data_IF_576176699215
#
_entry.id   IF_576176699215
#
_cell.length_a   1.000
_cell.length_b   1.000
_cell.length_c   1.000
_cell.angle_alpha   90.00
_cell.angle_beta   90.00
_cell.angle_gamma   90.00
#
_symmetry.space_group_name_H-M   'P 1'
#
loop_
_entity.id
_entity.type
_entity.pdbx_description
1 polymer ?
#
# COMPACT_ATOMS: atom_id res chain seq x y z
N UNK A 1 -28.01 -26.91 32.52
CA UNK A 1 -26.59 -26.53 32.42
C UNK A 1 -26.35 -26.25 30.84
N UNK A 2 -26.27 -25.51 30.34
CA UNK A 2 -26.50 -24.79 29.18
C UNK A 2 -25.19 -24.45 28.37
N UNK A 3 -24.05 -25.29 27.30
CA UNK A 3 -23.11 -24.58 26.97
C UNK A 3 -23.36 -23.71 26.12
N UNK A 4 -21.82 -22.37 26.97
CA UNK A 4 -22.59 -21.31 25.61
C UNK A 4 -21.90 -21.53 24.06
N UNK A 5 -22.84 -21.59 22.86
CA UNK A 5 -22.44 -21.75 21.49
C UNK A 5 -21.44 -20.51 20.90
N UNK A 6 -19.76 -21.36 21.04
CA UNK A 6 -19.24 -20.49 20.38
C UNK A 6 -19.66 -19.95 19.07
N UNK A 7 -19.54 -18.43 19.21
CA UNK A 7 -19.82 -17.71 18.12
C UNK A 7 -18.47 -17.53 17.05
N UNK A 8 -18.37 -18.52 16.12
CA UNK A 8 -16.99 -18.75 15.35
C UNK A 8 -17.61 -17.20 14.59
N UNK A 9 -16.59 -15.98 14.29
CA UNK A 9 -16.91 -15.16 13.77
C UNK A 9 -16.60 -15.50 12.41
N UNK A 10 -17.55 -15.30 11.54
CA UNK A 10 -17.36 -15.88 10.28
C UNK A 10 -16.36 -14.83 9.94
N UNK A 11 -15.21 -15.43 9.17
CA UNK A 11 -14.22 -14.79 8.48
C UNK A 11 -15.31 -15.00 6.80
N UNK A 12 -15.70 -13.82 6.83
CA UNK A 12 -16.34 -13.71 5.44
C UNK A 12 -15.19 -14.43 4.41
N UNK A 13 -15.78 -15.82 3.71
CA UNK A 13 -14.69 -16.44 2.95
C UNK A 13 -14.95 -15.28 1.98
N UNK A 14 -13.66 -15.06 1.03
CA UNK A 14 -13.50 -13.57 0.48
C UNK A 14 -13.00 -14.68 -1.12
N UNK A 15 -13.92 -14.82 -1.76
CA UNK A 15 -13.56 -15.47 -3.40
C UNK A 15 -12.15 -15.10 -3.79
N UNK A 16 -11.14 -15.55 -3.50
CA UNK A 16 -9.97 -15.10 -4.40
C UNK A 16 -9.96 -14.96 -5.77
N UNK A 17 -10.89 -15.70 -6.48
CA UNK A 17 -11.16 -15.22 -7.86
C UNK A 17 -11.96 -14.06 -8.38
N UNK A 18 -12.42 -13.08 -7.60
CA UNK A 18 -12.94 -12.09 -7.28
C UNK A 18 -11.80 -11.09 -6.92
N UNK A 19 -10.70 -11.14 -6.46
CA UNK A 19 -9.25 -10.32 -6.03
C UNK A 19 -8.27 -10.69 -6.44
N UNK A 20 -7.97 -11.97 -7.35
CA UNK A 20 -6.56 -12.11 -7.56
C UNK A 20 -6.26 -11.01 -8.89
N UNK A 21 -7.16 -10.44 -9.50
CA UNK A 21 -6.67 -9.34 -10.68
C UNK A 21 -6.04 -8.34 -9.76
N UNK A 22 -6.05 -8.01 -8.26
CA UNK A 22 -5.50 -7.20 -8.08
C UNK A 22 -3.80 -7.21 -7.85
N UNK A 23 -3.47 -8.69 -7.81
CA UNK A 23 -2.24 -9.10 -7.59
C UNK A 23 -1.47 -9.60 -8.46
N UNK A 24 -1.67 -8.99 -10.12
CA UNK A 24 -1.47 -9.79 -11.62
C UNK A 24 0.34 -9.08 -11.72
N UNK A 25 0.90 -10.11 -12.39
CA UNK A 25 2.15 -10.10 -12.65
C UNK A 25 2.53 -9.31 -13.99
N UNK A 26 1.79 -7.54 -13.67
CA UNK A 26 1.84 -7.13 -14.86
C UNK A 26 3.63 -6.03 -14.84
N UNK A 27 4.07 -6.38 -14.10
CA UNK A 27 5.64 -5.72 -13.72
C UNK A 27 5.88 -4.53 -12.83
N UNK A 28 4.27 -4.04 -12.26
CA UNK A 28 4.49 -3.10 -11.99
C UNK A 28 4.07 -3.72 -10.21
N UNK A 29 4.83 -2.85 -9.13
CA UNK A 29 4.84 -3.33 -7.36
C UNK A 29 3.16 -3.08 -7.24
N UNK A 30 2.89 -3.08 -6.03
CA UNK A 30 1.69 -2.59 -5.06
C UNK A 30 2.21 -2.04 -4.04
N UNK A 31 1.56 -0.82 -3.98
CA UNK A 31 1.88 0.43 -2.97
C UNK A 31 0.76 0.03 -1.58
N UNK A 32 1.34 0.50 -0.75
CA UNK A 32 0.20 0.41 0.61
C UNK A 32 0.85 1.77 1.55
N UNK A 33 -0.25 2.65 1.43
CA UNK A 33 0.23 3.55 1.54
C UNK A 33 -0.49 4.27 3.29
N UNK A 34 0.01 4.90 3.71
CA UNK A 34 -0.92 5.78 5.05
C UNK A 34 -0.26 7.34 4.49
N UNK A 35 -1.47 7.73 4.05
CA UNK A 35 -1.76 9.62 4.12
C UNK A 35 -1.97 10.29 5.53
N UNK A 36 -1.28 11.68 5.24
CA UNK A 36 -1.26 12.49 5.76
C UNK A 36 -0.76 12.24 7.44
N UNK A 37 0.50 11.46 7.59
CA UNK A 37 1.46 11.07 8.47
C UNK A 37 2.10 12.24 9.13
N UNK A 38 3.12 12.03 10.60
CA UNK A 38 3.56 12.75 11.31
C UNK A 38 4.81 11.98 11.56
N UNK A 39 5.81 12.98 11.99
CA UNK A 39 7.46 12.45 12.23
C UNK A 39 7.19 11.33 13.71
N UNK A 40 5.95 12.11 14.02
CA UNK A 40 5.19 10.91 15.34
C UNK A 40 4.63 9.89 15.38
N UNK A 41 3.91 9.64 13.77
CA UNK A 41 3.29 8.36 13.30
C UNK A 41 4.14 7.66 12.99
N UNK A 42 5.49 8.01 12.23
CA UNK A 42 6.18 7.36 11.46
C UNK A 42 7.43 6.76 13.40
N UNK A 43 6.90 7.64 14.03
CA UNK A 43 8.05 6.69 15.51
C UNK A 43 7.45 5.67 16.05
N UNK A 44 5.94 5.61 15.84
CA UNK A 44 5.17 4.47 16.40
C UNK A 44 5.37 3.42 15.36
N UNK A 45 5.47 3.39 13.68
CA UNK A 45 5.30 2.54 12.90
C UNK A 45 6.60 2.12 13.17
N UNK A 46 7.88 2.71 13.17
CA UNK A 46 8.87 2.05 13.51
C UNK A 46 9.26 1.35 14.32
N UNK A 47 8.86 1.63 15.66
CA UNK A 47 8.98 0.81 17.11
C UNK A 47 7.95 -0.78 16.83
N UNK A 48 6.79 -0.52 16.29
CA UNK A 48 6.09 -1.57 16.07
C UNK A 48 6.49 -2.68 15.17
N UNK A 49 7.24 -2.24 13.92
CA UNK A 49 8.56 -2.70 12.89
C UNK A 49 9.90 -3.43 13.83
N UNK A 50 10.35 -2.75 14.39
CA UNK A 50 11.18 -3.70 15.42
C UNK A 50 10.86 -4.48 16.60
N UNK A 51 9.74 -3.88 16.63
CA UNK A 51 9.52 -5.14 17.94
C UNK A 51 8.41 -6.12 17.57
N UNK A 52 7.67 -6.00 16.60
CA UNK A 52 6.77 -7.23 16.35
C UNK A 52 8.05 -7.96 15.18
N UNK A 53 8.03 -7.21 14.09
CA UNK A 53 8.44 -7.55 12.67
C UNK A 53 10.11 -8.10 12.86
N UNK A 54 10.14 -9.35 11.90
CA UNK A 54 11.31 -9.57 11.16
C UNK A 54 12.24 -8.68 10.28
N UNK A 55 13.20 -7.64 10.43
CA UNK A 55 13.74 -6.82 9.22
C UNK A 55 14.97 -6.82 9.21
N UNK A 56 14.94 -6.07 8.19
CA UNK A 56 16.50 -5.69 7.65
C UNK A 56 16.68 -4.09 7.53
N UNK A 57 17.78 -3.25 7.59
CA UNK A 57 17.67 -2.14 7.71
C UNK A 57 19.10 -1.49 7.22
N UNK A 58 19.07 -0.67 6.29
CA UNK A 58 20.68 -0.55 5.31
C UNK A 58 20.63 -0.01 4.12
N UNK A 59 21.49 -0.41 3.16
CA UNK A 59 21.61 -0.34 1.89
C UNK A 59 21.99 -1.43 1.40
N UNK A 60 21.30 -2.35 0.20
CA UNK A 60 21.34 -3.12 -0.61
C UNK A 60 21.96 -4.41 0.10
N UNK A 61 21.48 -4.93 0.26
CA UNK A 61 22.47 -6.29 0.50
C UNK A 61 23.84 -6.23 1.89
N UNK A 62 24.45 -4.87 1.69
CA UNK A 62 25.42 -4.70 2.97
C UNK A 62 25.17 -3.94 4.37
N UNK A 63 25.72 -4.32 4.79
CA UNK A 63 26.07 -3.12 6.35
C UNK A 63 24.37 -3.19 6.65
N UNK A 64 23.60 -4.61 6.67
CA UNK A 64 22.34 -4.92 7.54
C UNK A 64 22.13 -4.78 8.80
N UNK A 65 21.56 -3.70 9.45
CA UNK A 65 21.10 -3.98 10.87
C UNK A 65 19.56 -4.46 10.78
N UNK A 66 19.37 -5.42 12.02
CA UNK A 66 17.84 -5.94 12.36
C UNK A 66 17.07 -5.19 12.73
N UNK A 67 17.62 -4.03 13.09
CA UNK A 67 16.52 -2.38 13.29
C UNK A 67 16.42 -1.70 12.88
N UNK A 68 15.88 -0.85 12.50
CA UNK A 68 15.69 0.57 12.13
C UNK A 68 15.81 1.47 12.66
N UNK A 69 16.92 2.31 12.73
CA UNK A 69 17.73 3.68 13.57
C UNK A 69 16.53 4.29 13.03
N UNK A 70 15.45 4.78 13.96
CA UNK A 70 15.16 5.87 13.50
C UNK A 70 15.73 7.01 14.13
N UNK A 71 16.65 7.26 14.67
CA UNK A 71 17.26 8.38 14.34
C UNK A 71 18.19 8.99 13.48
N UNK A 72 18.89 7.83 12.38
CA UNK A 72 19.20 8.00 11.59
C UNK A 72 17.76 8.59 10.27
N UNK A 73 16.86 8.06 10.41
CA UNK A 73 15.36 7.99 9.86
C UNK A 73 15.57 9.60 9.67
N UNK A 74 15.57 10.15 10.83
CA UNK A 74 14.45 11.23 11.33
C UNK A 74 15.72 12.48 10.39
N UNK A 75 17.47 11.98 10.41
CA UNK A 75 18.60 12.53 10.15
C UNK A 75 17.97 12.51 8.12
N UNK A 76 17.61 11.76 8.07
CA UNK A 76 17.85 11.45 6.35
C UNK A 76 16.36 12.45 5.83
N UNK A 77 15.19 12.53 6.48
CA UNK A 77 14.18 13.58 6.88
C UNK A 77 14.77 14.78 6.53
N UNK A 78 15.93 15.27 7.29
CA UNK A 78 15.98 16.39 7.44
C UNK A 78 17.27 17.24 6.65
N UNK A 79 17.32 15.97 5.68
CA UNK A 79 18.34 16.34 4.80
C UNK A 79 18.21 16.94 3.06
N UNK A 80 18.19 18.43 3.46
CA UNK A 80 18.10 18.77 1.79
C UNK A 80 19.06 19.13 1.05
N UNK A 81 20.55 18.32 1.38
CA UNK A 81 21.20 18.24 0.50
C UNK A 81 21.29 16.90 -0.29
N UNK A 82 20.53 15.82 0.05
CA UNK A 82 20.89 14.92 -0.64
C UNK A 82 22.07 14.45 -0.53
N UNK A 83 23.26 14.72 0.40
CA UNK A 83 24.79 14.15 0.49
C UNK A 83 23.79 12.22 1.69
N UNK A 84 23.18 12.59 2.09
CA UNK A 84 23.39 11.28 3.31
C UNK A 84 22.25 10.35 2.62
N UNK A 85 23.34 9.02 2.90
CA UNK A 85 22.97 8.05 2.12
C UNK A 85 21.39 7.40 2.72
N UNK A 86 20.72 7.46 1.57
CA UNK A 86 19.57 6.76 1.65
C UNK A 86 19.28 5.11 2.26
N UNK A 87 18.26 5.35 3.08
CA UNK A 87 18.39 3.68 3.87
C UNK A 87 17.01 3.27 3.32
N UNK A 88 16.85 1.65 3.40
CA UNK A 88 15.58 1.31 3.60
C UNK A 88 15.52 0.19 4.09
N UNK A 89 14.19 0.11 4.62
CA UNK A 89 13.92 -1.32 5.77
C UNK A 89 12.93 -2.35 4.34
N UNK A 90 13.32 -3.79 4.70
CA UNK A 90 12.99 -5.04 3.96
C UNK A 90 12.16 -5.53 5.62
N UNK A 91 10.56 -5.73 5.52
CA UNK A 91 10.09 -6.92 6.24
C UNK A 91 9.75 -7.96 5.58
N UNK A 92 9.86 -9.20 6.40
CA UNK A 92 9.43 -10.38 5.87
C UNK A 92 8.59 -11.10 6.71
N UNK A 93 7.27 -10.83 5.82
CA UNK A 93 5.87 -11.46 6.22
C UNK A 93 5.95 -12.66 5.77
N UNK A 94 7.29 -14.03 6.22
CA UNK A 94 6.60 -15.40 5.93
C UNK A 94 6.81 -15.18 4.96
N UNK A 95 8.19 -14.80 3.98
CA UNK A 95 8.01 -15.06 2.57
C UNK A 95 7.66 -14.07 1.68
N UNK A 96 6.56 -13.18 2.19
CA UNK A 96 6.26 -12.07 1.13
C UNK A 96 7.04 -10.95 1.66
N UNK A 97 7.77 -9.82 1.03
CA UNK A 97 8.95 -8.99 0.96
C UNK A 97 8.27 -7.39 1.26
N UNK A 98 8.12 -6.80 1.89
CA UNK A 98 7.68 -5.71 2.52
C UNK A 98 8.80 -4.49 2.07
N UNK A 99 9.13 -4.12 1.39
CA UNK A 99 10.03 -2.36 1.59
C UNK A 99 9.35 -1.43 1.89
N UNK A 100 9.73 -0.84 2.50
CA UNK A 100 9.28 0.64 3.14
C UNK A 100 10.70 1.70 2.97
N UNK A 101 10.65 2.43 2.47
CA UNK A 101 10.88 3.56 2.03
C UNK A 101 10.91 4.83 3.07
N UNK A 102 12.09 6.07 3.18
CA UNK A 102 11.85 6.69 4.38
C UNK A 102 11.70 8.27 3.43
N UNK A 103 10.73 8.13 2.24
CA UNK A 103 11.16 9.45 1.52
C UNK A 103 10.11 11.07 2.03
N UNK A 104 8.99 10.73 2.38
CA UNK A 104 8.29 11.64 3.19
C UNK A 104 7.95 11.48 4.43
N UNK A 105 7.57 12.80 4.99
CA UNK A 105 7.51 12.99 6.61
C UNK A 105 5.95 12.77 6.29
N UNK A 106 4.56 12.88 5.28
CA UNK A 106 3.54 13.27 5.67
C UNK A 106 3.06 11.89 5.16
N UNK A 107 4.02 10.85 4.56
CA UNK A 107 3.83 9.82 3.84
C UNK A 107 4.35 8.58 4.03
N UNK A 108 3.70 7.78 4.68
CA UNK A 108 4.12 6.37 4.49
C UNK A 108 4.12 5.44 3.69
N UNK A 109 5.17 4.70 3.12
CA UNK A 109 4.79 3.83 1.86
C UNK A 109 5.34 2.06 2.29
N UNK A 110 4.73 1.55 1.93
CA UNK A 110 5.30 0.19 1.35
C UNK A 110 4.88 -0.55 0.30
N UNK A 111 6.06 -1.04 -0.14
CA UNK A 111 5.62 -1.91 -1.31
C UNK A 111 5.66 -3.20 -1.64
N UNK A 112 5.12 -3.76 -1.71
CA UNK A 112 4.90 -5.37 -1.98
C UNK A 112 4.73 -5.89 -3.77
N UNK A 113 5.39 -6.94 -3.81
CA UNK A 113 5.70 -7.83 -5.49
C UNK A 113 4.48 -8.47 -5.33
N UNK A 114 3.48 -8.00 -6.63
CA UNK A 114 2.28 -8.66 -6.72
C UNK A 114 2.46 -10.33 -6.79
N UNK A 115 3.44 -10.67 -7.74
CA UNK A 115 3.18 -12.09 -8.03
C UNK A 115 3.95 -13.11 -6.41
N UNK A 116 4.15 -12.39 -5.59
CA UNK A 116 3.97 -13.13 -3.96
C UNK A 116 2.87 -13.95 -3.31
N UNK A 117 1.83 -12.87 -4.27
CA UNK A 117 0.41 -12.91 -3.40
C UNK A 117 -0.39 -14.01 -4.23
N UNK A 118 -0.55 -15.40 -3.90
CA UNK A 118 -1.03 -16.38 -5.19
C UNK A 118 -2.32 -16.79 -4.46
N UNK A 119 -2.75 -16.55 -3.15
CA UNK A 119 -3.45 -16.85 -2.31
C UNK A 119 -4.60 -16.49 -1.37
N UNK A 120 -5.38 -16.75 -0.84
CA UNK A 120 -6.16 -16.29 0.56
C UNK A 120 -4.93 -16.14 1.14
N UNK A 121 -4.47 -17.11 1.32
CA UNK A 121 -3.53 -17.32 2.61
C UNK A 121 -2.39 -16.17 2.56
N UNK A 122 -2.08 -15.40 1.80
CA UNK A 122 -0.78 -14.35 1.66
C UNK A 122 -1.88 -12.97 1.65
N UNK A 123 -2.84 -12.92 0.78
CA UNK A 123 -3.58 -11.97 0.94
C UNK A 123 -4.03 -11.40 2.60
N UNK A 124 -4.32 -12.41 3.42
CA UNK A 124 -4.80 -12.51 5.06
C UNK A 124 -3.33 -11.62 5.69
N UNK A 125 -1.78 -12.57 5.04
CA UNK A 125 -0.46 -11.73 5.82
C UNK A 125 -1.05 -10.18 5.69
N UNK A 126 -1.00 -9.94 4.44
CA UNK A 126 -1.02 -8.48 3.98
C UNK A 126 -1.98 -7.77 4.55
N UNK A 127 -3.31 -8.17 4.62
CA UNK A 127 -4.27 -7.24 5.05
C UNK A 127 -4.26 -7.22 6.83
N UNK A 128 -3.38 -7.92 7.25
CA UNK A 128 -3.07 -8.23 8.72
C UNK A 128 -2.39 -7.32 8.98
N UNK A 129 -1.11 -7.34 8.11
CA UNK A 129 -0.18 -6.33 8.80
C UNK A 129 -0.94 -4.39 8.31
N UNK A 130 -0.84 -4.85 7.17
CA UNK A 130 -2.28 -3.51 7.13
C UNK A 130 -2.93 -2.68 8.42
N UNK A 131 -4.19 -4.11 8.68
CA UNK A 131 -4.75 -3.68 10.03
C UNK A 131 -3.79 -3.18 11.25
N UNK A 132 -2.79 -3.84 11.46
CA UNK A 132 -1.77 -4.02 13.38
C UNK A 132 -1.16 -2.42 12.63
N UNK A 133 -0.72 -1.83 11.53
CA UNK A 133 0.03 -0.55 10.95
C UNK A 133 -1.61 0.59 11.16
N UNK A 134 -2.70 0.08 10.59
CA UNK A 134 -4.05 1.16 10.68
C UNK A 134 -4.75 1.15 12.18
N UNK A 135 -4.38 0.30 12.93
CA UNK A 135 -4.85 0.56 14.49
C UNK A 135 -3.62 0.75 15.32
N UNK A 136 -2.57 0.59 15.33
CA UNK A 136 -1.32 1.45 15.92
C UNK A 136 -1.23 3.05 15.42
N UNK A 137 -1.54 3.16 14.46
CA UNK A 137 -1.95 5.03 14.00
C UNK A 137 -3.33 5.75 14.48
N UNK A 138 -4.05 4.13 14.47
CA UNK A 138 -5.55 4.93 14.07
C UNK A 138 -5.73 5.63 13.06
N UNK A 139 -5.48 5.42 12.05
CA UNK A 139 -5.56 5.89 10.47
C UNK A 139 -6.19 4.72 9.46
N UNK A 140 -6.61 5.44 8.56
CA UNK A 140 -6.88 4.61 7.25
C UNK A 140 -5.11 4.19 6.80
N UNK A 141 -5.40 3.40 5.86
CA UNK A 141 -4.51 2.30 5.19
C UNK A 141 -4.98 1.93 3.77
N UNK A 142 -3.83 1.94 2.64
CA UNK A 142 -4.86 1.85 1.10
C UNK A 142 -3.78 1.03 0.86
N UNK A 143 -3.94 -0.29 0.19
CA UNK A 143 -2.82 -0.65 -0.81
C UNK A 143 -3.45 -0.39 -2.12
N UNK A 144 -2.61 0.05 -3.55
CA UNK A 144 -3.29 0.75 -4.41
C UNK A 144 -2.01 -0.08 -5.20
N UNK A 145 -2.50 0.28 -6.74
CA UNK A 145 -1.42 0.14 -8.18
C UNK A 145 -0.01 1.38 -7.48
N UNK A 146 1.23 0.77 -8.55
CA UNK A 146 2.25 1.56 -7.99
C UNK A 146 1.98 3.07 -8.60
N UNK A 147 2.36 3.93 -7.76
CA UNK A 147 2.49 5.29 -7.73
C UNK A 147 0.67 5.44 -7.99
N UNK A 148 -0.34 4.69 -7.41
CA UNK A 148 -1.96 5.60 -7.60
C UNK A 148 -2.22 5.54 -6.52
N UNK A 149 -2.43 6.36 -5.68
CA UNK A 149 -2.65 6.55 -4.21
C UNK A 149 -3.57 6.95 -4.09
N UNK A 150 -4.40 7.73 -5.54
CA UNK A 150 -6.16 8.05 -5.47
C UNK A 150 -6.88 6.99 -5.92
N UNK A 151 -6.21 5.66 -6.11
CA UNK A 151 -7.35 4.40 -6.74
C UNK A 151 -7.19 3.62 -5.82
N UNK A 152 -7.32 3.60 -4.66
CA UNK A 152 -7.18 2.48 -3.55
C UNK A 152 -7.80 1.13 -4.16
N UNK A 153 -7.04 -0.37 -3.95
CA UNK A 153 -7.89 -1.39 -4.51
C UNK A 153 -8.36 -2.16 -3.17
N UNK A 154 -7.22 -1.84 -1.69
CA UNK A 154 -7.55 -2.47 -0.38
C UNK A 154 -8.09 -1.23 0.47
N UNK A 155 -8.73 -1.29 1.44
CA UNK A 155 -9.13 0.17 2.21
C UNK A 155 -9.02 -0.43 3.55
N UNK A 156 -8.39 -0.26 4.72
CA UNK A 156 -8.48 -0.77 6.01
C UNK A 156 -8.43 0.44 6.42
N UNK A 157 -9.11 0.51 7.80
CA UNK A 157 -9.39 1.59 8.86
C UNK A 157 -10.12 0.85 10.22
N UNK A 158 -8.95 0.75 11.20
CA UNK A 158 -9.36 -0.40 12.13
C UNK A 158 -9.81 0.34 13.12
N UNK A 159 -9.87 1.97 13.18
CA UNK A 159 -10.80 3.07 14.16
C UNK A 159 -12.39 2.92 13.77
N UNK A 160 -12.55 2.94 12.50
CA UNK A 160 -14.01 2.80 11.85
C UNK A 160 -14.49 1.47 11.65
N UNK A 161 -13.59 0.60 11.43
CA UNK A 161 -13.72 -1.04 11.09
C UNK A 161 -14.44 -1.16 9.90
N UNK A 162 -13.42 -0.53 9.02
CA UNK A 162 -13.59 -0.80 7.76
C UNK A 162 -12.66 -1.40 7.40
N UNK A 163 -13.09 -2.25 6.61
CA UNK A 163 -11.95 -3.44 5.57
C UNK A 163 -12.74 -3.30 4.17
N UNK A 164 -12.86 -3.30 2.96
CA UNK A 164 -13.08 -3.16 1.76
C UNK A 164 -11.84 -3.38 0.88
N UNK A 165 -12.29 -4.16 0.24
CA UNK A 165 -11.48 -5.10 -0.95
C UNK A 165 -12.68 -4.57 -2.03
N UNK A 166 -11.86 -4.39 -3.27
CA UNK A 166 -11.87 -3.73 -4.79
C UNK A 166 -12.57 -5.58 -5.60
N UNK A 167 -13.62 -6.02 -5.54
CA UNK A 167 -13.72 -6.94 -6.83
C UNK A 167 -13.72 -6.45 -7.98
N UNK A 168 -13.42 -7.27 -9.03
CA UNK A 168 -13.00 -7.24 -10.45
C UNK A 168 -14.08 -6.70 -10.96
N UNK A 169 -15.63 -6.95 -10.28
CA UNK A 169 -16.84 -6.81 -10.78
C UNK A 169 -16.91 -4.93 -9.97
N UNK A 170 -16.64 -4.50 -9.22
CA UNK A 170 -16.61 -3.70 -8.48
C UNK A 170 -16.14 -2.53 -8.82
N UNK A 171 -14.68 -2.72 -9.63
CA UNK A 171 -13.85 -2.21 -10.11
C UNK A 171 -14.53 -1.57 -11.81
N UNK A 172 -14.84 -2.93 -12.61
CA UNK A 172 -15.78 -3.05 -13.83
C UNK A 172 -17.29 -1.79 -13.83
N UNK A 173 -17.56 -1.86 -12.59
CA UNK A 173 -18.73 -1.18 -12.42
C UNK A 173 -18.46 0.22 -12.11
N UNK A 174 -17.19 0.44 -11.41
CA UNK A 174 -16.46 2.11 -11.13
C UNK A 174 -16.46 2.66 -12.41
N UNK A 175 -15.92 1.74 -13.18
CA UNK A 175 -15.33 2.32 -14.92
C UNK A 175 -16.80 2.72 -15.74
N UNK A 176 -17.73 1.56 -15.62
CA UNK A 176 -18.54 2.06 -16.54
C UNK A 176 -19.52 3.15 -16.03
N UNK A 177 -19.31 3.67 -14.96
CA UNK A 177 -19.79 4.45 -14.39
C UNK A 177 -19.25 6.46 -14.87
N UNK A 178 -17.29 5.74 -15.04
CA UNK A 178 -16.35 7.07 -14.80
C UNK A 178 -16.77 7.46 -17.30
N UNK A 179 -16.57 6.07 -17.79
CA UNK A 179 -16.98 6.20 -19.14
C UNK A 179 -18.24 7.06 -19.83
N UNK A 180 -19.28 6.39 -18.46
CA UNK A 180 -20.48 7.39 -19.51
C UNK A 180 -20.42 9.00 -19.05
N UNK A 181 -19.26 9.22 -18.35
CA UNK A 181 -18.58 10.72 -18.25
C UNK A 181 -18.22 11.09 -19.46
N UNK A 182 -17.00 10.38 -20.27
CA UNK A 182 -16.50 10.91 -20.79
C UNK A 182 -16.24 10.67 -22.41
N UNK A 183 -16.81 11.11 -23.28
CA UNK A 183 -17.43 10.79 -24.32
C UNK A 183 -16.37 10.97 -25.45
N UNK A 184 -15.46 9.82 -25.54
CA UNK A 184 -14.70 9.86 -26.95
C UNK A 184 -13.85 8.64 -26.78
N UNK A 185 -13.66 8.16 -27.93
CA UNK A 185 -12.77 6.78 -28.50
C UNK A 185 -11.47 6.98 -28.31
N UNK A 186 -11.27 5.70 -28.10
CA UNK A 186 -9.76 5.01 -28.55
C UNK A 186 -9.38 3.12 -27.86
N UNK A 187 -9.33 2.59 -29.16
CA UNK A 187 -9.47 1.31 -28.42
C UNK A 187 -7.82 0.45 -28.72
N UNK A 188 -6.95 0.15 -28.09
CA UNK A 188 -6.02 -0.83 -28.14
C UNK A 188 -5.24 -1.37 -26.73
N UNK A 189 -4.82 -2.81 -26.99
CA UNK A 189 -4.78 -3.77 -26.02
C UNK A 189 -3.27 -3.24 -25.46
N UNK A 190 -3.26 -3.20 -24.09
CA UNK A 190 -2.19 -3.96 -22.97
C UNK A 190 -2.78 -3.95 -21.27
N UNK A 191 -2.63 -4.76 -21.02
CA UNK A 191 -4.24 -5.49 -20.73
C UNK A 191 -4.62 -5.25 -19.62
N UNK A 192 -4.03 -4.90 -18.21
CA UNK A 192 -5.06 -4.70 -17.16
C UNK A 192 -4.89 -3.80 -16.23
N UNK A 193 -3.75 -3.00 -16.08
CA UNK A 193 -3.62 -1.99 -15.12
C UNK A 193 -3.82 -0.41 -16.21
N UNK A 194 -2.77 -0.82 -17.44
CA UNK A 194 -2.75 0.39 -18.48
C UNK A 194 -4.48 0.31 -18.97
N UNK A 195 -5.55 -1.01 -18.82
CA UNK A 195 -6.95 -0.72 -19.89
C UNK A 195 -7.84 0.28 -18.71
N UNK A 196 -7.50 0.20 -17.86
CA UNK A 196 -8.42 1.44 -16.50
C UNK A 196 -7.30 2.88 -16.41
N UNK A 197 -6.51 3.32 -16.59
CA UNK A 197 -6.06 4.61 -16.79
C UNK A 197 -5.20 5.40 -17.71
N UNK A 198 -5.27 5.11 -18.85
CA UNK A 198 -3.96 5.22 -19.44
C UNK A 198 -3.73 6.81 -19.69
N UNK A 199 -4.69 7.76 -20.12
CA UNK A 199 -4.63 9.38 -19.98
C UNK A 199 -4.54 10.13 -19.04
N UNK A 200 -5.16 9.72 -17.69
CA UNK A 200 -4.06 10.02 -16.61
C UNK A 200 -2.71 9.78 -16.19
N UNK A 201 -1.89 8.47 -16.33
CA UNK A 201 -0.90 8.65 -16.32
C UNK A 201 -0.10 8.89 -17.45
N UNK A 202 0.19 9.04 -18.38
CA UNK A 202 1.14 9.30 -19.07
C UNK A 202 1.30 11.32 -19.31
N UNK A 203 -0.12 11.96 -18.85
CA UNK A 203 -0.35 13.08 -18.50
C UNK A 203 0.78 13.56 -16.82
N UNK A 204 0.33 12.36 -15.32
CA UNK A 204 1.10 12.81 -14.70
C UNK A 204 2.53 12.31 -14.60
N UNK A 205 3.00 11.48 -15.28
CA UNK A 205 4.30 10.81 -15.52
C UNK A 205 5.03 12.05 -15.99
N UNK A 206 4.69 12.66 -17.52
CA UNK A 206 5.17 13.79 -17.41
C UNK A 206 5.31 15.28 -16.95
N UNK A 207 4.44 14.81 -16.04
CA UNK A 207 4.11 16.36 -15.23
C UNK A 207 4.56 16.13 -13.97
N UNK A 208 5.06 14.75 -13.32
CA UNK A 208 5.86 14.39 -12.56
C UNK A 208 7.53 14.19 -12.43
N UNK A 209 7.86 14.05 -13.41
CA UNK A 209 9.16 14.36 -13.95
C UNK A 209 9.96 15.75 -13.99
N UNK A 210 9.08 16.38 -13.78
CA UNK A 210 9.40 18.10 -14.13
C UNK A 210 9.48 18.83 -12.62
N UNK A 211 9.02 18.18 -11.22
CA UNK A 211 8.29 18.58 -10.05
C UNK A 211 8.71 17.80 -9.18
N UNK A 212 8.65 18.84 -7.66
CA UNK A 212 9.00 17.70 -6.66
C UNK A 212 7.97 16.97 -6.18
N UNK A 213 8.14 15.31 -5.75
CA UNK A 213 7.15 15.07 -5.81
C UNK A 213 6.80 15.23 -4.21
N UNK A 214 5.22 15.26 -4.33
CA UNK A 214 4.17 15.89 -3.47
C UNK A 214 2.93 14.39 -2.90
N UNK A 215 3.08 14.09 -1.21
CA UNK A 215 2.48 13.13 -0.63
C UNK A 215 1.09 13.14 -1.52
N UNK A 216 0.19 12.51 -1.83
CA UNK A 216 -1.63 12.70 -2.00
C UNK A 216 -2.04 12.59 -0.52
N UNK A 217 -2.86 13.63 -0.77
CA UNK A 217 -4.15 13.28 0.47
C UNK A 217 -5.06 12.89 0.43
N UNK A 218 -5.32 12.50 1.67
CA UNK A 218 -6.26 11.11 1.79
C UNK A 218 -7.40 11.17 1.56
N UNK A 219 -8.23 12.24 0.94
CA UNK A 219 -9.27 13.06 0.87
C UNK A 219 -9.68 12.59 -0.95
N UNK A 220 -8.49 12.41 -1.28
CA UNK A 220 -8.06 12.22 -2.95
C UNK A 220 -8.22 10.64 -3.27
N UNK A 221 -8.64 9.82 -2.65
CA UNK A 221 -9.04 8.30 -2.75
C UNK A 221 -10.59 8.47 -3.18
N UNK A 222 -10.70 7.73 -4.49
CA UNK A 222 -11.93 7.91 -4.96
C UNK A 222 -13.33 7.25 -4.77
N UNK A 223 -13.55 6.33 -4.16
CA UNK A 223 -13.79 5.57 -3.46
C UNK A 223 -14.69 5.16 -2.11
#
# INVERSE_FOLDING_TARGET
MQWPVTTHLRATLRNWKDIEWIFEKDGALRDIYVQNTTISDWKKVVDLLNSDYKLTFGIYEDNLADKIDFGYVKKMFADETGELETKSATIDLDGIVVKCYFFLIDQIEFDINPSEIQSELELKKVTDFMKTISAELGKQITLCGENQPEFPLIKIDSKNGIEKILTEKDAKSLWKKSDQKVSGFAKFKSTIIMKYFPKLFEKKILESANKEYKSTLKEKNVW
#
